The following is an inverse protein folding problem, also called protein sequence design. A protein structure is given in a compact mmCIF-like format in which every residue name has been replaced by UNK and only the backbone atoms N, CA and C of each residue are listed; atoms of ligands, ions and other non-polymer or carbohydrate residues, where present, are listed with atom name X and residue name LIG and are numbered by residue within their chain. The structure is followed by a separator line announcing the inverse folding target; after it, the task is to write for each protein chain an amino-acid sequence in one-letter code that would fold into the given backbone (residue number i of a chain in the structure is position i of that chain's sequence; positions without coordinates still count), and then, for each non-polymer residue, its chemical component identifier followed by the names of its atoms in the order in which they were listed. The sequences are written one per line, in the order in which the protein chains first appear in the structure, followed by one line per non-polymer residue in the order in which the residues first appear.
data_IF_994043967932
#
_entry.id   IF_994043967932
#
_cell.length_a   1.000
_cell.length_b   1.000
_cell.length_c   1.000
_cell.angle_alpha   90.00
_cell.angle_beta   90.00
_cell.angle_gamma   90.00
#
_symmetry.space_group_name_H-M   'P 1'
#
loop_
_entity.id
_entity.type
_entity.pdbx_description
1 polymer ?
#
# COMPACT_ATOMS: atom_id res chain seq x y z
N UNK A 1 1.22 11.14 -9.81
CA UNK A 1 1.57 10.78 -7.96
C UNK A 1 0.37 10.41 -7.64
N UNK A 2 -1.34 10.81 -6.99
CA UNK A 2 -1.59 10.49 -6.37
C UNK A 2 -2.23 9.04 -6.95
N UNK A 3 -2.88 9.40 -8.22
CA UNK A 3 -3.43 8.42 -8.93
C UNK A 3 -3.14 6.98 -8.90
N UNK A 4 -1.26 6.89 -9.38
CA UNK A 4 -0.54 5.84 -9.17
C UNK A 4 -0.37 5.31 -7.50
N UNK A 5 -0.30 5.83 -6.48
CA UNK A 5 -0.31 5.58 -4.62
C UNK A 5 -1.97 4.78 -4.74
N UNK A 6 -3.05 5.45 -5.48
CA UNK A 6 -4.16 4.73 -5.11
C UNK A 6 -4.45 3.30 -6.08
N UNK A 7 -3.91 3.14 -6.89
CA UNK A 7 -3.76 1.93 -8.42
C UNK A 7 -3.08 1.28 -6.83
N UNK A 8 -1.92 1.37 -7.13
CA UNK A 8 -1.12 1.02 -6.09
C UNK A 8 -2.27 -0.24 -5.03
N UNK A 9 -2.57 0.99 -4.07
CA UNK A 9 -3.51 0.62 -3.05
C UNK A 9 -4.20 -0.83 -2.94
N UNK A 10 -5.08 0.03 -4.24
CA UNK A 10 -6.12 -0.89 -4.52
C UNK A 10 -5.48 -1.97 -5.13
N UNK A 11 -4.72 -2.49 -6.21
CA UNK A 11 -4.19 -3.48 -6.48
C UNK A 11 -4.00 -4.36 -4.73
N UNK A 12 -3.36 -3.69 -4.00
CA UNK A 12 -2.69 -4.72 -3.47
C UNK A 12 -4.05 -5.50 -2.26
N UNK A 13 -5.14 -4.45 -2.14
CA UNK A 13 -6.13 -4.56 -1.29
C UNK A 13 -6.66 -5.58 -2.27
N UNK A 14 -7.12 -5.69 -3.68
CA UNK A 14 -7.52 -7.01 -4.40
C UNK A 14 -6.93 -8.23 -4.10
N UNK A 15 -5.59 -8.38 -4.15
CA UNK A 15 -4.81 -9.57 -4.02
C UNK A 15 -5.28 -10.34 -2.33
N UNK A 16 -5.05 -9.04 -1.15
CA UNK A 16 -5.60 -9.65 -0.14
C UNK A 16 -7.20 -10.25 -0.05
N UNK A 17 -7.68 -10.49 -0.69
CA UNK A 17 -9.45 -10.93 -1.04
C UNK A 17 -9.01 -12.12 -1.55
N UNK A 18 -7.82 -12.55 -1.62
CA UNK A 18 -7.59 -14.28 -1.95
C UNK A 18 -6.87 -14.92 -0.82
N UNK A 19 -6.30 -14.33 0.07
CA UNK A 19 -5.92 -14.79 1.36
C UNK A 19 -6.97 -15.23 2.45
N UNK A 20 -6.13 -16.14 3.39
CA UNK A 20 -6.96 -16.59 4.57
C UNK A 20 -7.28 -15.14 4.88
N UNK A 21 -8.37 -15.65 6.20
CA UNK A 21 -9.32 -14.22 6.31
C UNK A 21 -8.39 -13.19 7.72
N UNK A 22 -7.73 -14.41 8.45
CA UNK A 22 -6.74 -13.65 9.40
C UNK A 22 -5.57 -13.48 8.57
N UNK A 23 -4.59 -14.03 7.56
CA UNK A 23 -3.49 -13.02 6.98
C UNK A 23 -4.47 -11.57 6.50
N UNK A 24 -5.67 -11.76 5.65
CA UNK A 24 -5.87 -10.09 4.84
C UNK A 24 -6.43 -9.54 5.66
N UNK A 25 -6.64 -9.96 7.05
CA UNK A 25 -6.64 -8.99 8.13
C UNK A 25 -5.40 -8.31 8.48
N UNK A 26 -4.13 -9.37 8.79
CA UNK A 26 -3.20 -8.65 9.03
C UNK A 26 -2.27 -7.83 8.14
N UNK A 27 -2.45 -8.10 6.94
CA UNK A 27 -2.46 -7.29 5.72
C UNK A 27 -2.76 -6.52 5.05
N UNK A 28 -4.11 -6.21 5.75
CA UNK A 28 -5.06 -5.02 5.29
C UNK A 28 -4.64 -3.72 6.42
N UNK A 29 -4.33 -3.82 7.85
CA UNK A 29 -3.43 -3.44 8.56
C UNK A 29 -2.25 -2.96 8.42
N UNK A 30 -1.58 -3.60 8.31
CA UNK A 30 0.19 -3.71 7.65
C UNK A 30 0.42 -2.54 6.44
N UNK A 31 -0.48 -2.51 5.48
CA UNK A 31 -0.63 -1.80 4.34
C UNK A 31 -1.58 -0.30 4.53
N UNK A 32 -2.27 -0.28 5.17
CA UNK A 32 -3.06 0.77 5.84
C UNK A 32 -2.22 1.74 6.48
N UNK A 33 -1.09 1.24 7.40
CA UNK A 33 -0.25 1.55 8.46
C UNK A 33 0.99 2.35 7.50
N UNK A 34 1.42 1.44 6.53
CA UNK A 34 2.38 2.00 5.77
C UNK A 34 2.11 2.82 4.89
N UNK A 35 1.24 3.09 4.08
CA UNK A 35 0.24 4.03 3.06
C UNK A 35 0.31 5.04 4.31
N UNK A 36 -0.02 5.18 5.46
CA UNK A 36 -0.29 6.40 6.25
C UNK A 36 0.90 7.19 6.68
N UNK A 37 1.91 6.11 6.84
CA UNK A 37 3.24 6.50 7.02
C UNK A 37 4.15 7.30 5.90
N UNK A 38 4.01 6.80 4.87
CA UNK A 38 4.23 7.82 3.37
C UNK A 38 3.56 9.20 3.08
N UNK A 39 2.44 9.31 3.61
CA UNK A 39 1.02 9.95 3.32
C UNK A 39 1.63 11.38 3.35
N UNK A 40 2.52 11.63 4.66
CA UNK A 40 3.19 12.92 4.66
C UNK A 40 4.90 12.77 4.53
N UNK A 41 5.59 11.88 3.79
CA UNK A 41 6.60 11.88 3.18
C UNK A 41 7.31 12.52 1.79
N UNK A 42 8.25 12.75 2.19
CA UNK A 42 8.44 13.46 0.82
C UNK A 42 8.67 13.46 -0.59
N UNK A 43 8.81 13.94 -1.31
CA UNK A 43 8.59 13.62 -3.27
C UNK A 43 9.44 12.55 -3.71
N UNK A 44 10.50 12.46 -2.96
CA UNK A 44 11.70 11.63 -3.52
C UNK A 44 11.25 10.37 -2.35
N UNK A 45 11.05 9.94 -1.33
CA UNK A 45 10.65 9.30 -0.42
C UNK A 45 9.68 8.67 -1.49
N UNK A 46 8.34 9.05 -1.51
CA UNK A 46 7.35 8.47 -2.47
C UNK A 46 7.72 7.95 -3.37
N UNK A 47 8.99 8.14 -4.02
CA UNK A 47 9.31 7.86 -5.81
C UNK A 47 9.63 6.54 -5.17
N UNK A 48 10.57 6.51 -4.41
CA UNK A 48 11.10 5.26 -4.03
C UNK A 48 10.53 4.26 -3.44
N UNK A 49 9.17 5.15 -2.81
CA UNK A 49 8.78 3.50 -2.25
C UNK A 49 7.39 2.98 -3.24
N UNK A 50 7.32 3.84 -4.23
CA UNK A 50 6.18 3.41 -5.44
C UNK A 50 6.97 2.74 -6.14
N UNK A 51 8.49 2.71 -5.97
CA UNK A 51 9.04 1.59 -6.98
C UNK A 51 9.59 0.43 -5.91
N UNK A 52 9.82 0.30 -5.14
CA UNK A 52 10.01 -0.63 -4.23
C UNK A 52 8.39 -1.76 -3.54
N UNK A 53 7.17 -1.20 -4.30
CA UNK A 53 5.98 -1.59 -4.29
C UNK A 53 5.23 -2.32 -5.43
N UNK A 54 5.55 -1.54 -6.17
CA UNK A 54 5.01 -1.95 -7.51
C UNK A 54 5.32 -3.71 -8.23
#
# INVERSE_FOLDING_TARGET
HLAQVRSLYKRILVLHRFLPIDLKALGDRYVRDEFRRHKKAAKEEVASFLKEWQ
#
